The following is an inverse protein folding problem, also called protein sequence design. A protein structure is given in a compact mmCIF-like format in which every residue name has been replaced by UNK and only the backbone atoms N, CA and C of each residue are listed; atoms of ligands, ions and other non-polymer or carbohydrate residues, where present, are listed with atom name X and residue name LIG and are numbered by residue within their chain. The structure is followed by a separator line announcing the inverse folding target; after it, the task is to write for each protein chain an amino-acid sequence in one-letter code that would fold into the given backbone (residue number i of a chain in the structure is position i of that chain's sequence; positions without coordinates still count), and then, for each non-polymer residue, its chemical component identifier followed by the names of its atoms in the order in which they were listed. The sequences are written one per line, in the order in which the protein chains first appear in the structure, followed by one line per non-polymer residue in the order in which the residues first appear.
data_IF_466308270605
#
_entry.id   IF_466308270605
#
_cell.length_a   1.000
_cell.length_b   1.000
_cell.length_c   1.000
_cell.angle_alpha   90.00
_cell.angle_beta   90.00
_cell.angle_gamma   90.00
#
_symmetry.space_group_name_H-M   'P 1'
#
loop_
_entity.id
_entity.type
_entity.pdbx_description
1 polymer ?
#
# COMPACT_ATOMS: atom_id res chain seq x y z
N UNK A 1 -9.67 -14.11 18.91
CA UNK A 1 -9.26 -13.71 19.37
C UNK A 1 -8.35 -14.89 19.61
N UNK A 2 -6.71 -14.81 20.07
CA UNK A 2 -5.96 -15.95 20.06
C UNK A 2 -5.76 -16.35 21.52
N UNK A 3 -5.25 -17.67 21.68
CA UNK A 3 -5.04 -17.95 23.37
C UNK A 3 -3.56 -16.95 24.19
N UNK A 4 -2.71 -16.48 22.84
CA UNK A 4 -1.55 -16.28 23.26
C UNK A 4 -1.23 -14.40 23.06
N UNK A 5 -2.34 -13.66 23.51
CA UNK A 5 -2.92 -12.38 23.01
C UNK A 5 -1.72 -11.76 23.10
N UNK A 6 -0.55 -11.79 24.52
CA UNK A 6 0.07 -11.25 25.11
C UNK A 6 1.49 -11.14 24.32
N UNK A 7 1.82 -12.27 23.81
CA UNK A 7 3.08 -12.94 22.98
C UNK A 7 2.74 -11.90 21.29
N UNK A 8 2.02 -12.47 21.23
CA UNK A 8 1.18 -11.94 19.90
C UNK A 8 1.12 -10.19 19.89
N UNK A 9 1.25 -9.43 20.59
CA UNK A 9 1.08 -8.10 21.11
C UNK A 9 2.59 -7.93 21.53
N UNK A 10 3.44 -8.57 22.43
CA UNK A 10 4.69 -8.30 22.12
C UNK A 10 5.84 -8.44 20.78
N UNK A 11 5.37 -9.56 20.13
CA UNK A 11 5.66 -9.71 18.52
C UNK A 11 5.46 -8.43 17.84
N UNK A 12 4.44 -8.11 17.78
CA UNK A 12 3.75 -6.90 17.21
C UNK A 12 4.79 -5.48 17.35
N UNK A 13 5.10 -5.37 18.89
CA UNK A 13 5.98 -3.99 19.35
C UNK A 13 7.04 -4.44 19.11
N UNK A 14 7.67 -6.22 18.86
CA UNK A 14 9.21 -6.00 18.46
C UNK A 14 9.02 -5.20 17.28
N UNK A 15 8.71 -5.70 16.14
CA UNK A 15 8.12 -5.43 14.73
C UNK A 15 8.23 -3.69 14.42
N UNK A 16 8.03 -2.84 15.67
CA UNK A 16 8.13 -1.23 15.31
C UNK A 16 9.38 -1.31 16.38
N UNK A 17 10.29 -2.02 17.04
CA UNK A 17 11.40 -1.91 17.53
C UNK A 17 12.35 -1.21 16.35
N UNK A 18 13.58 -0.35 17.02
CA UNK A 18 14.60 -0.41 15.77
C UNK A 18 15.30 -1.96 14.99
N UNK A 19 15.36 -2.95 15.94
CA UNK A 19 15.92 -4.22 15.62
C UNK A 19 14.52 -5.23 15.11
N UNK A 20 13.42 -4.92 14.99
CA UNK A 20 12.51 -5.55 14.33
C UNK A 20 12.64 -4.67 12.95
N UNK A 21 12.78 -3.52 12.94
CA UNK A 21 12.75 -2.97 11.45
C UNK A 21 14.18 -3.10 10.67
N UNK A 22 15.13 -3.48 11.20
CA UNK A 22 16.42 -4.11 10.72
C UNK A 22 16.28 -5.35 10.19
N UNK A 23 15.79 -6.34 11.01
CA UNK A 23 15.66 -7.74 10.83
C UNK A 23 14.39 -8.12 9.73
N UNK A 24 13.41 -7.11 9.86
CA UNK A 24 12.24 -7.20 8.99
C UNK A 24 12.86 -6.66 6.92
N UNK A 25 13.45 -5.61 6.98
CA UNK A 25 13.86 -4.74 6.21
C UNK A 25 15.08 -4.99 5.79
N UNK A 26 16.31 -5.06 6.32
CA UNK A 26 17.65 -5.65 6.03
C UNK A 26 18.32 -6.97 6.36
N UNK A 27 17.36 -7.74 7.30
CA UNK A 27 18.05 -8.96 7.47
C UNK A 27 18.99 -9.08 9.07
N UNK A 28 19.23 -10.20 9.18
CA UNK A 28 20.41 -10.79 10.09
C UNK A 28 21.82 -9.77 9.68
N UNK A 29 22.17 -8.89 10.35
CA UNK A 29 24.13 -8.56 10.51
C UNK A 29 24.72 -9.69 10.60
N UNK A 30 25.94 -9.92 9.92
CA UNK A 30 26.81 -11.12 10.00
C UNK A 30 26.88 -12.53 9.68
N UNK A 31 25.26 -12.60 9.08
CA UNK A 31 24.66 -13.64 8.41
C UNK A 31 24.59 -13.58 7.22
N UNK A 32 23.72 -12.80 6.82
CA UNK A 32 22.85 -12.20 5.75
C UNK A 32 23.71 -10.85 4.85
N UNK A 33 23.81 -10.22 6.02
CA UNK A 33 24.67 -9.10 5.51
C UNK A 33 25.77 -8.23 6.50
N UNK A 34 26.16 -7.45 6.18
CA UNK A 34 26.97 -6.09 7.19
C UNK A 34 27.02 -4.85 6.83
N UNK A 35 27.32 -3.94 7.57
CA UNK A 35 27.34 -2.96 6.62
C UNK A 35 28.75 -2.51 6.90
N UNK A 36 28.69 -1.52 5.68
CA UNK A 36 30.05 -0.93 5.05
C UNK A 36 30.60 0.34 6.16
N UNK A 37 31.42 0.88 5.98
CA UNK A 37 31.62 2.55 6.31
C UNK A 37 30.35 3.65 6.30
N UNK A 38 29.81 3.13 5.48
CA UNK A 38 29.05 4.27 5.31
C UNK A 38 27.42 3.95 6.03
N UNK A 39 27.40 2.87 6.75
CA UNK A 39 26.46 2.27 7.18
C UNK A 39 25.15 1.71 6.29
N UNK A 40 25.80 1.17 5.02
CA UNK A 40 25.16 0.67 4.03
C UNK A 40 24.76 -0.96 3.94
N UNK A 41 24.01 -1.42 4.42
CA UNK A 41 24.14 -2.95 4.70
C UNK A 41 24.43 -3.85 2.79
N UNK A 42 25.55 -4.59 3.09
CA UNK A 42 26.20 -5.13 2.18
C UNK A 42 25.64 -6.94 2.36
N UNK A 43 25.11 -7.06 1.39
CA UNK A 43 24.54 -8.77 1.43
C UNK A 43 25.42 -9.68 0.94
N UNK A 44 25.87 -10.60 2.08
CA UNK A 44 27.13 -12.11 1.71
C UNK A 44 26.76 -12.62 1.01
N UNK A 45 25.62 -13.22 0.47
CA UNK A 45 25.19 -13.83 -0.53
C UNK A 45 25.80 -13.77 -2.40
N UNK A 46 26.07 -14.55 -2.60
CA UNK A 46 26.68 -14.66 -4.09
C UNK A 46 25.90 -14.25 -5.10
N UNK A 47 24.21 -15.21 -5.48
CA UNK A 47 23.69 -14.79 -6.34
C UNK A 47 23.06 -13.60 -6.26
N UNK A 48 22.78 -12.53 -4.68
CA UNK A 48 22.58 -11.29 -4.58
C UNK A 48 23.57 -10.14 -5.20
N UNK A 49 25.03 -10.51 -4.87
CA UNK A 49 25.72 -10.15 -5.42
C UNK A 49 25.98 -9.73 -6.64
N UNK A 50 25.86 -11.14 -7.71
CA UNK A 50 25.88 -11.21 -8.81
C UNK A 50 25.01 -10.03 -9.88
N UNK A 51 23.97 -9.65 -8.76
CA UNK A 51 23.50 -8.99 -9.14
C UNK A 51 23.54 -7.51 -9.67
N UNK A 52 23.28 -6.90 -10.88
CA UNK A 52 23.41 -5.38 -10.84
C UNK A 52 22.67 -4.56 -9.79
N UNK A 53 21.61 -4.39 -9.55
CA UNK A 53 21.43 -4.01 -8.35
C UNK A 53 20.15 -5.17 -7.47
N UNK A 54 20.19 -4.99 -6.23
CA UNK A 54 19.49 -5.67 -5.23
C UNK A 54 18.17 -4.98 -4.83
N UNK A 55 16.87 -5.67 -5.24
CA UNK A 55 15.91 -4.94 -5.59
C UNK A 55 15.04 -5.73 -3.93
N UNK A 56 14.04 -4.93 -3.92
CA UNK A 56 13.56 -5.81 -2.45
C UNK A 56 12.71 -6.94 -2.90
N UNK A 57 12.18 -7.56 -3.80
CA UNK A 57 11.91 -8.55 -4.48
C UNK A 57 12.58 -9.73 -4.37
N UNK A 58 14.11 -9.60 -4.49
CA UNK A 58 15.65 -10.73 -4.12
C UNK A 58 15.62 -10.71 -2.85
N UNK A 59 15.42 -9.70 -1.72
CA UNK A 59 15.45 -9.95 -0.43
C UNK A 59 13.95 -11.02 -0.06
N UNK A 60 13.01 -9.97 -0.62
CA UNK A 60 11.78 -10.83 0.03
C UNK A 60 11.76 -12.72 -0.51
N UNK A 61 12.17 -12.69 -2.03
CA UNK A 61 12.33 -14.36 -1.92
C UNK A 61 13.41 -15.29 -1.41
N UNK A 62 14.64 -14.50 -1.08
CA UNK A 62 15.70 -14.74 -0.69
C UNK A 62 15.62 -15.30 1.18
N UNK A 63 15.23 -14.22 1.83
CA UNK A 63 15.20 -14.37 3.22
C UNK A 63 13.60 -14.24 3.78
N UNK A 64 12.67 -13.84 2.85
CA UNK A 64 11.29 -13.68 3.35
C UNK A 64 10.97 -11.89 4.28
N UNK A 65 12.31 -11.02 3.32
CA UNK A 65 11.86 -9.47 4.22
C UNK A 65 11.36 -9.19 3.39
N UNK A 66 10.85 -7.75 3.90
CA UNK A 66 9.69 -7.00 3.35
C UNK A 66 8.43 -7.65 3.24
N UNK A 67 8.13 -8.75 3.87
CA UNK A 67 6.43 -9.32 4.16
C UNK A 67 5.66 -8.34 4.54
N UNK A 68 4.72 -8.18 3.53
CA UNK A 68 3.75 -7.25 3.53
C UNK A 68 2.56 -7.65 4.91
N UNK A 69 2.04 -6.27 5.81
CA UNK A 69 1.83 -6.74 6.72
C UNK A 69 2.87 -7.26 8.06
N UNK A 70 3.96 -7.73 7.85
CA UNK A 70 4.70 -7.60 8.89
C UNK A 70 5.85 -6.53 8.98
N UNK A 71 6.13 -5.71 8.18
CA UNK A 71 6.89 -4.53 8.57
C UNK A 71 6.37 -3.17 8.57
N UNK A 72 5.82 -2.83 10.01
CA UNK A 72 5.79 -1.88 10.33
C UNK A 72 6.52 -0.41 10.25
N UNK A 73 7.01 -0.34 10.51
CA UNK A 73 8.52 0.06 10.29
C UNK A 73 9.74 -0.01 9.54
N UNK A 74 10.06 0.80 8.50
CA UNK A 74 11.15 0.49 7.57
C UNK A 74 12.48 0.81 7.94
N UNK A 75 13.66 0.00 8.29
CA UNK A 75 14.98 0.71 8.95
C UNK A 75 15.35 1.86 7.43
N UNK A 76 15.94 2.77 7.78
CA UNK A 76 16.14 4.23 6.77
C UNK A 76 17.29 3.85 5.80
N UNK A 77 17.97 2.54 6.47
CA UNK A 77 19.25 2.34 6.02
C UNK A 77 18.97 1.02 5.37
N UNK A 78 18.24 0.88 5.11
CA UNK A 78 17.71 -0.40 4.06
C UNK A 78 17.67 0.50 2.43
N UNK A 79 17.40 -0.89 1.37
CA UNK A 79 17.96 -0.35 0.47
C UNK A 79 16.82 0.51 -0.75
N UNK A 80 15.74 0.47 0.25
CA UNK A 80 14.90 0.86 -0.35
C UNK A 80 14.71 2.64 -0.18
N UNK A 81 15.76 3.28 1.07
CA UNK A 81 16.04 4.28 0.91
C UNK A 81 17.35 4.71 0.41
N UNK A 82 17.52 3.88 -0.66
CA UNK A 82 18.84 4.43 -1.39
C UNK A 82 18.62 4.60 -2.93
N UNK A 83 18.45 5.66 -3.40
CA UNK A 83 18.19 5.90 -4.71
C UNK A 83 19.05 5.84 -5.70
N UNK A 84 18.94 5.91 -6.64
CA UNK A 84 20.13 6.59 -8.01
C UNK A 84 20.01 7.85 -7.64
N UNK A 85 21.04 8.39 -8.34
CA UNK A 85 20.96 10.30 -8.71
C UNK A 85 19.60 10.34 -9.53
N UNK A 86 19.20 9.44 -10.29
CA UNK A 86 18.13 9.41 -11.71
C UNK A 86 16.95 9.53 -10.58
N UNK A 87 16.54 8.69 -9.44
CA UNK A 87 15.69 8.17 -8.96
C UNK A 87 15.20 9.35 -7.95
N UNK A 88 16.76 9.96 -7.66
CA UNK A 88 16.26 11.05 -6.53
C UNK A 88 15.93 12.39 -7.66
N UNK A 89 16.43 12.49 -8.62
CA UNK A 89 16.14 13.72 -9.40
C UNK A 89 14.98 13.18 -9.78
N UNK A 90 14.07 12.59 -10.26
CA UNK A 90 12.44 12.17 -10.39
C UNK A 90 11.91 12.57 -9.32
N UNK A 91 12.33 11.86 -8.29
CA UNK A 91 11.90 12.16 -6.93
C UNK A 91 11.54 13.78 -6.51
N UNK A 92 12.62 14.33 -6.69
CA UNK A 92 12.59 15.80 -6.55
C UNK A 92 11.98 16.41 -7.48
N UNK A 93 11.70 16.24 -8.73
CA UNK A 93 10.75 17.36 -10.09
C UNK A 93 9.48 16.85 -9.61
N UNK A 94 9.09 16.06 -9.02
CA UNK A 94 7.48 15.78 -7.90
C UNK A 94 7.67 16.52 -6.80
N UNK A 95 8.51 16.54 -6.51
CA UNK A 95 8.58 17.08 -4.83
C UNK A 95 8.23 18.68 -4.67
N UNK A 96 9.44 19.11 -5.68
CA UNK A 96 9.54 20.26 -5.77
C UNK A 96 8.54 21.29 -6.62
N UNK A 97 8.14 20.19 -7.44
CA UNK A 97 7.28 21.01 -8.52
C UNK A 97 5.59 20.90 -7.67
N UNK A 98 4.94 19.97 -6.79
CA UNK A 98 3.96 19.78 -5.86
C UNK A 98 3.40 18.78 -6.60
N UNK A 99 3.74 17.68 -7.11
CA UNK A 99 2.64 17.56 -8.41
C UNK A 99 1.49 15.74 -7.70
N UNK A 100 1.98 16.19 -6.51
CA UNK A 100 1.38 15.04 -5.69
C UNK A 100 -0.24 16.01 -5.83
N UNK A 101 -1.76 14.80 -5.88
CA UNK A 101 -2.45 14.98 -5.36
C UNK A 101 -2.50 15.33 -3.64
N UNK A 102 -3.19 16.06 -2.96
CA UNK A 102 -3.82 16.08 -1.90
C UNK A 102 -4.23 14.72 -1.76
N UNK A 103 -3.85 13.53 -0.17
CA UNK A 103 -4.51 12.35 0.22
C UNK A 103 -5.86 12.60 0.49
N UNK A 104 -6.80 11.83 0.09
CA UNK A 104 -8.47 11.85 0.56
C UNK A 104 -8.56 11.29 2.39
N UNK A 105 -8.97 12.35 2.93
CA UNK A 105 -8.89 11.83 4.49
C UNK A 105 -9.20 10.48 4.86
N UNK A 106 -8.71 9.69 6.03
CA UNK A 106 -9.63 8.32 5.99
C UNK A 106 -10.54 8.95 7.06
N UNK A 107 -12.08 8.53 6.33
CA UNK A 107 -13.21 8.89 6.78
C UNK A 107 -13.74 7.28 8.41
N UNK A 108 -14.14 7.85 8.86
CA UNK A 108 -14.36 7.14 10.14
C UNK A 108 -16.35 6.89 9.81
N UNK A 109 -16.65 5.44 10.10
CA UNK A 109 -17.93 4.91 10.12
C UNK A 109 -18.69 4.50 10.65
N UNK A 110 -19.62 4.47 11.68
CA UNK A 110 -20.26 3.69 12.42
C UNK A 110 -20.54 1.92 11.73
N UNK A 111 -20.19 1.41 12.82
CA UNK A 111 -20.59 -0.16 12.00
C UNK A 111 -21.44 -0.72 10.62
N UNK A 112 -22.62 -0.07 11.59
CA UNK A 112 -23.53 -0.57 10.47
C UNK A 112 -23.67 0.10 8.95
N UNK A 113 -23.22 1.42 8.79
CA UNK A 113 -22.80 1.91 7.50
C UNK A 113 -21.91 1.56 7.14
N UNK A 114 -20.44 1.41 7.70
CA UNK A 114 -19.33 0.59 7.28
C UNK A 114 -19.64 -0.78 6.49
N UNK A 115 -20.48 -1.84 7.14
CA UNK A 115 -20.77 -2.71 6.53
C UNK A 115 -21.53 -2.69 5.28
N UNK A 116 -22.88 -2.01 5.40
CA UNK A 116 -23.17 -0.97 3.93
C UNK A 116 -22.92 -0.75 2.78
N UNK A 117 -21.69 0.17 3.08
CA UNK A 117 -20.72 1.22 2.71
C UNK A 117 -20.19 -0.21 1.32
N UNK A 118 -19.11 -1.22 2.44
CA UNK A 118 -18.69 -2.32 1.54
C UNK A 118 -19.34 -3.17 1.24
N UNK A 119 -20.61 -3.44 1.18
CA UNK A 119 -22.09 -4.40 0.68
C UNK A 119 -21.42 -3.89 -0.80
N UNK A 120 -22.13 -2.35 -0.65
CA UNK A 120 -22.00 -1.24 -1.93
C UNK A 120 -20.96 -1.25 -2.59
N UNK A 121 -19.65 -1.07 -2.21
CA UNK A 121 -18.57 -0.74 -3.04
C UNK A 121 -18.02 -2.56 -3.86
N UNK A 122 -18.53 -3.32 -2.94
CA UNK A 122 -17.68 -4.61 -3.57
C UNK A 122 -18.85 -5.05 -4.72
N UNK A 123 -20.15 -4.49 -4.82
CA UNK A 123 -20.77 -4.54 -6.16
C UNK A 123 -20.53 -3.65 -6.63
N UNK A 124 -20.25 -2.46 -6.69
CA UNK A 124 -19.73 -1.49 -7.61
C UNK A 124 -18.91 -1.52 -8.38
N UNK A 125 -17.90 -2.19 -7.66
CA UNK A 125 -16.35 -2.30 -7.74
C UNK A 125 -16.56 -3.39 -9.41
N UNK A 126 -16.85 -4.35 -9.38
CA UNK A 126 -17.60 -5.78 -9.87
C UNK A 126 -18.11 -5.42 -11.25
N UNK A 127 -18.95 -4.58 -11.03
CA UNK A 127 -19.99 -3.85 -12.38
C UNK A 127 -18.81 -2.92 -13.26
N UNK A 128 -18.19 -2.16 -12.08
CA UNK A 128 -17.32 -1.06 -12.88
C UNK A 128 -15.83 -1.35 -13.59
N UNK A 129 -15.56 -2.53 -13.10
CA UNK A 129 -14.55 -3.70 -13.85
C UNK A 129 -14.89 -4.22 -14.73
N UNK A 130 -16.00 -4.73 -15.05
CA UNK A 130 -17.12 -5.46 -16.37
C UNK A 130 -16.95 -4.02 -17.08
N UNK A 131 -17.78 -2.88 -16.82
CA UNK A 131 -17.85 -1.78 -17.82
C UNK A 131 -16.53 -1.23 -18.16
N UNK A 132 -15.51 -1.20 -17.52
CA UNK A 132 -14.10 -0.78 -17.95
C UNK A 132 -13.27 -1.36 -18.85
N UNK A 133 -13.39 -2.63 -18.47
CA UNK A 133 -12.69 -3.59 -19.38
C UNK A 133 -13.06 -3.72 -21.06
N UNK A 134 -14.40 -3.91 -20.88
CA UNK A 134 -15.09 -3.72 -22.44
C UNK A 134 -15.27 -2.12 -22.86
N UNK A 135 -15.45 -1.12 -22.07
CA UNK A 135 -15.18 0.18 -22.49
C UNK A 135 -13.66 0.37 -23.62
N UNK A 136 -12.85 0.04 -22.34
CA UNK A 136 -11.46 0.22 -23.33
C UNK A 136 -11.06 -0.85 -24.49
N UNK A 137 -11.43 -2.38 -24.17
CA UNK A 137 -11.57 -2.81 -25.47
C UNK A 137 -12.03 -3.36 -26.48
N UNK A 138 -13.53 -2.80 -26.51
CA UNK A 138 -14.69 -2.62 -27.38
C UNK A 138 -14.83 -0.99 -27.86
N UNK A 139 -14.34 -1.08 -28.85
CA UNK A 139 -14.00 0.59 -29.73
C UNK A 139 -15.86 1.05 -30.05
N UNK A 140 -16.86 0.11 -29.89
CA UNK A 140 -18.22 0.24 -30.60
C UNK A 140 -19.58 0.14 -28.90
N UNK A 141 -18.45 0.15 -27.59
CA UNK A 141 -18.85 0.12 -25.99
C UNK A 141 -18.60 1.38 -25.62
N UNK A 142 -19.62 2.58 -25.61
CA UNK A 142 -19.64 3.89 -25.61
C UNK A 142 -20.57 4.14 -24.58
N UNK A 143 -21.41 5.33 -25.20
CA UNK A 143 -22.17 6.34 -24.12
C UNK A 143 -23.44 5.45 -23.69
N UNK A 144 -24.46 4.63 -24.43
CA UNK A 144 -25.58 3.90 -24.26
C UNK A 144 -25.00 2.87 -23.30
N UNK A 145 -24.24 2.24 -23.09
CA UNK A 145 -23.78 1.37 -22.52
C UNK A 145 -23.15 1.99 -20.82
N UNK A 146 -22.38 3.20 -20.99
CA UNK A 146 -22.26 4.34 -19.76
C UNK A 146 -23.79 4.42 -18.95
N UNK A 147 -24.54 5.07 -19.87
CA UNK A 147 -25.76 5.27 -19.23
C UNK A 147 -26.72 4.28 -18.44
N UNK A 148 -26.49 2.97 -18.78
CA UNK A 148 -26.66 1.81 -18.52
C UNK A 148 -26.26 1.46 -17.15
N UNK A 149 -24.70 1.38 -17.05
CA UNK A 149 -24.07 1.44 -16.05
C UNK A 149 -24.24 2.28 -15.17
N UNK A 150 -24.44 3.33 -15.25
CA UNK A 150 -24.87 4.73 -14.49
C UNK A 150 -26.33 4.18 -13.88
N UNK A 151 -27.01 3.74 -14.52
CA UNK A 151 -28.18 3.11 -13.86
C UNK A 151 -28.23 2.17 -12.85
N UNK A 152 -27.79 0.69 -13.66
CA UNK A 152 -27.22 -0.10 -12.60
C UNK A 152 -26.58 0.51 -10.93
N UNK A 153 -25.91 1.38 -11.31
CA UNK A 153 -24.46 1.71 -10.16
C UNK A 153 -25.65 2.55 -9.05
N UNK A 154 -26.90 3.50 -9.83
CA UNK A 154 -27.97 3.78 -8.82
C UNK A 154 -29.10 2.74 -8.16
N UNK A 155 -29.16 1.54 -8.86
CA UNK A 155 -29.63 0.28 -8.29
C UNK A 155 -29.03 -0.32 -7.55
N UNK A 156 -27.35 -0.26 -7.50
CA UNK A 156 -26.37 -1.09 -6.59
C UNK A 156 -26.39 0.54 -5.44
N UNK A 157 -26.90 1.27 -5.11
CA UNK A 157 -26.82 2.28 -3.60
C UNK A 157 -25.53 3.21 -4.02
N UNK A 158 -25.41 3.28 -5.27
CA UNK A 158 -24.45 5.14 -5.24
C UNK A 158 -24.82 6.26 -4.53
N UNK A 159 -26.47 6.36 -4.45
CA UNK A 159 -26.65 7.50 -4.09
C UNK A 159 -26.88 7.83 -2.42
N UNK A 160 -26.75 6.48 -1.75
CA UNK A 160 -26.71 6.51 -0.72
C UNK A 160 -24.83 6.40 -0.25
N UNK A 161 -24.49 5.73 -0.70
CA UNK A 161 -23.04 5.77 -0.83
C UNK A 161 -22.07 7.40 -0.69
N UNK A 162 -22.58 8.20 -2.02
CA UNK A 162 -21.94 9.15 -1.77
C UNK A 162 -22.52 10.13 -0.71
N UNK A 163 -24.14 10.15 -0.21
CA UNK A 163 -24.08 10.69 1.32
C UNK A 163 -23.48 10.51 2.12
N UNK A 164 -23.45 8.59 2.39
CA UNK A 164 -22.42 8.14 3.67
C UNK A 164 -21.20 8.85 3.54
N UNK A 165 -20.58 9.07 2.72
CA UNK A 165 -19.20 9.70 2.91
C UNK A 165 -18.99 10.99 2.65
N UNK A 166 -20.42 11.68 2.05
CA UNK A 166 -20.02 13.25 2.35
C UNK A 166 -20.41 13.88 3.84
N UNK A 167 -21.71 12.84 4.50
CA UNK A 167 -21.82 12.68 5.83
C UNK A 167 -20.51 12.63 6.61
N UNK A 168 -19.69 11.68 6.64
CA UNK A 168 -18.38 11.54 7.06
C UNK A 168 -17.39 12.17 7.12
N UNK A 169 -17.17 13.16 5.95
CA UNK A 169 -16.21 14.39 5.54
C UNK A 169 -16.60 15.46 6.33
N UNK A 170 -17.72 15.67 6.29
CA UNK A 170 -18.29 16.71 7.53
C UNK A 170 -18.00 16.27 8.91
N UNK A 171 -17.86 15.50 9.36
CA UNK A 171 -17.88 15.14 10.62
C UNK A 171 -16.48 15.13 10.86
N UNK A 172 -15.40 15.08 9.67
CA UNK A 172 -14.19 14.76 9.53
C UNK A 172 -13.61 16.49 9.88
N UNK A 173 -14.25 17.22 9.13
CA UNK A 173 -13.74 18.81 8.66
C UNK A 173 -14.30 19.42 10.16
N UNK A 174 -15.18 18.81 10.65
CA UNK A 174 -15.80 20.01 12.12
C UNK A 174 -14.76 19.33 13.34
N UNK A 175 -13.84 18.52 13.15
CA UNK A 175 -12.59 18.24 14.25
C UNK A 175 -11.20 19.49 14.38
#
# INVERSE_FOLDING_TARGET
VTENKLEALQLVDYLFSPSGATLNTIGVEGEWFNFDENNVPVYTDPELKALEKIEIDNLSEKYGLWNQSMYVRCDRRSLYHRLTPKEQEANDLIVNNNLFAPMDPILSFGDVVLERNNEILTNLDTKAYEFAAKYVMNGNYGEAEWNNWLKDAKALGLEELEKNYNDAQKKYDAQ
#
